data_IF_866946694590
#
_entry.id   IF_866946694590
#
_cell.length_a   1.000
_cell.length_b   1.000
_cell.length_c   1.000
_cell.angle_alpha   90.00
_cell.angle_beta   90.00
_cell.angle_gamma   90.00
#
_symmetry.space_group_name_H-M   'P 1'
#
loop_
_entity.id
_entity.type
_entity.pdbx_description
1 polymer ?
#
# COMPACT_ATOMS: atom_id res chain seq x y z
N UNK A 1 -10.04 32.36 -5.66
CA UNK A 1 -10.88 30.66 -5.84
C UNK A 1 -9.30 30.26 -5.87
N UNK A 2 -8.45 29.77 -4.76
CA UNK A 2 -7.17 29.16 -4.56
C UNK A 2 -7.25 27.52 -4.77
N UNK A 3 -7.38 27.31 -6.05
CA UNK A 3 -6.71 25.29 -5.98
C UNK A 3 -5.70 24.99 -5.26
N UNK A 4 -5.83 24.66 -4.20
CA UNK A 4 -4.78 24.02 -3.49
C UNK A 4 -4.58 22.63 -3.70
N UNK A 5 -3.83 22.69 -4.87
CA UNK A 5 -3.21 21.70 -5.66
C UNK A 5 -1.98 20.89 -4.75
N UNK A 6 -2.57 19.77 -3.34
CA UNK A 6 -2.17 19.66 -2.32
C UNK A 6 -1.74 18.33 -3.59
N UNK A 7 -0.56 18.30 -3.75
CA UNK A 7 0.21 16.88 -4.50
C UNK A 7 0.70 16.03 -3.24
N UNK A 8 -0.02 15.02 -3.21
CA UNK A 8 0.19 14.04 -2.11
C UNK A 8 2.30 14.37 -2.23
N UNK A 9 2.45 14.41 -0.72
CA UNK A 9 4.03 13.97 -0.78
C UNK A 9 4.08 12.51 -1.04
N UNK A 10 5.50 12.30 -1.18
CA UNK A 10 5.77 10.93 -1.72
C UNK A 10 5.20 9.68 -1.16
N UNK A 11 5.50 10.19 0.29
CA UNK A 11 4.87 8.71 1.11
C UNK A 11 3.43 8.40 0.93
N UNK A 12 2.87 9.62 1.12
CA UNK A 12 1.50 8.99 0.72
C UNK A 12 1.04 8.51 -0.94
N UNK A 13 1.68 9.00 -2.04
CA UNK A 13 1.82 8.07 -3.19
C UNK A 13 2.41 6.94 -2.98
N UNK A 14 3.42 6.68 -2.30
CA UNK A 14 3.92 5.12 -2.31
C UNK A 14 3.03 4.47 -1.78
N UNK A 15 2.60 4.69 -0.29
CA UNK A 15 1.20 4.22 0.43
C UNK A 15 -0.06 3.95 -0.56
N UNK A 16 -0.30 4.48 -1.20
CA UNK A 16 -1.66 4.38 -2.41
C UNK A 16 -1.50 3.11 -3.30
N UNK A 17 0.04 3.28 -3.37
CA UNK A 17 0.67 2.08 -4.83
C UNK A 17 0.54 0.97 -3.90
N UNK A 18 0.94 0.92 -2.81
CA UNK A 18 1.18 -0.32 -1.90
C UNK A 18 -0.52 -0.86 -1.85
N UNK A 19 -1.53 0.34 -1.12
CA UNK A 19 -2.83 -0.05 -1.28
C UNK A 19 -3.16 -1.16 -2.50
N UNK A 20 -3.20 -0.31 -3.72
CA UNK A 20 -3.42 -0.54 -4.70
C UNK A 20 -3.20 -2.10 -5.58
N UNK A 21 -1.80 -2.19 -5.05
CA UNK A 21 -1.19 -3.81 -5.10
C UNK A 21 -2.11 -4.85 -4.36
N UNK A 22 -2.03 -4.73 -2.92
CA UNK A 22 -2.68 -5.61 -2.13
C UNK A 22 -4.11 -5.78 -2.49
N UNK A 23 -4.72 -4.58 -2.36
CA UNK A 23 -6.55 -4.85 -2.93
C UNK A 23 -6.42 -5.55 -4.39
N UNK A 24 -5.53 -5.30 -5.21
CA UNK A 24 -5.70 -6.26 -6.79
C UNK A 24 -5.20 -7.77 -6.59
N UNK A 25 -4.15 -7.80 -5.82
CA UNK A 25 -3.71 -9.56 -5.69
C UNK A 25 -4.14 -10.16 -4.04
N UNK A 26 -5.29 -9.47 -3.21
CA UNK A 26 -4.96 -10.22 -2.25
C UNK A 26 -5.97 -11.26 -2.43
N UNK A 27 -6.85 -11.34 -3.80
CA UNK A 27 -7.68 -12.43 -3.90
C UNK A 27 -7.24 -13.49 -4.17
N UNK A 28 -5.70 -13.70 -4.90
CA UNK A 28 -5.01 -14.59 -5.56
C UNK A 28 -3.90 -15.22 -4.41
N UNK A 29 -3.96 -14.49 -3.41
CA UNK A 29 -3.31 -15.04 -2.02
C UNK A 29 -4.57 -15.83 -1.01
N UNK A 30 -4.41 -16.67 -0.07
CA UNK A 30 -4.98 -17.17 0.87
C UNK A 30 -4.60 -15.71 2.24
N UNK A 31 -5.69 -14.99 2.79
CA UNK A 31 -5.90 -13.77 3.45
C UNK A 31 -4.81 -13.83 4.70
N UNK A 32 -4.40 -13.29 4.65
CA UNK A 32 -2.76 -12.47 5.32
C UNK A 32 -1.39 -13.77 5.17
N UNK A 33 -1.25 -13.99 3.59
CA UNK A 33 0.10 -14.94 3.60
C UNK A 33 1.06 -13.67 3.27
N UNK A 34 1.92 -13.92 4.04
CA UNK A 34 3.54 -13.23 4.09
C UNK A 34 3.94 -13.14 2.74
N UNK A 35 3.14 -14.16 1.79
CA UNK A 35 3.64 -13.68 0.19
C UNK A 35 3.32 -12.89 -0.62
N UNK A 36 2.14 -12.10 -0.04
CA UNK A 36 1.25 -10.55 -0.16
C UNK A 36 1.97 -9.62 -0.05
N UNK A 37 2.69 -9.64 1.23
CA UNK A 37 3.25 -8.33 1.66
C UNK A 37 4.96 -8.34 1.07
N UNK A 38 5.33 -9.57 1.07
CA UNK A 38 6.93 -9.74 0.41
C UNK A 38 6.74 -9.23 -1.33
N UNK A 39 5.60 -9.83 -1.91
CA UNK A 39 5.72 -9.40 -3.21
C UNK A 39 5.31 -8.08 -3.51
N UNK A 40 4.16 -7.33 -2.40
CA UNK A 40 4.04 -5.85 -2.45
C UNK A 40 5.36 -5.00 -2.44
N UNK A 41 5.80 -5.28 -1.06
CA UNK A 41 7.35 -4.58 -1.12
C UNK A 41 8.29 -4.56 -2.19
N UNK A 42 8.55 -5.83 -2.78
CA UNK A 42 9.26 -6.18 -3.95
C UNK A 42 9.12 -4.92 -5.23
N UNK A 43 7.30 -5.28 -5.03
CA UNK A 43 6.98 -3.98 -6.41
C UNK A 43 7.33 -2.50 -6.16
N UNK A 44 7.25 -1.65 -4.42
CA UNK A 44 7.64 -0.75 -4.17
C UNK A 44 9.32 -0.86 -4.21
N UNK A 45 9.67 -1.89 -4.47
CA UNK A 45 11.53 -1.61 -4.25
C UNK A 45 11.39 -1.67 -5.85
N UNK A 46 11.39 -2.63 -6.74
CA UNK A 46 11.69 -2.84 -7.86
C UNK A 46 11.25 -1.39 -8.88
N UNK A 47 9.87 -1.86 -9.01
CA UNK A 47 8.96 -0.72 -10.23
C UNK A 47 9.10 0.64 -9.38
N UNK A 48 9.05 0.67 -8.63
CA UNK A 48 8.93 2.44 -7.84
C UNK A 48 10.18 2.99 -6.74
N UNK A 49 11.03 2.09 -7.23
CA UNK A 49 12.31 2.61 -6.31
C UNK A 49 12.71 2.99 -4.90
N UNK A 50 11.56 2.40 -3.99
CA UNK A 50 11.32 2.53 -2.90
C UNK A 50 12.37 2.62 -2.23
N UNK A 51 13.16 2.42 -1.17
CA UNK A 51 13.85 1.97 -0.31
C UNK A 51 13.50 0.52 0.66
N UNK A 52 14.19 -0.12 0.68
CA UNK A 52 13.43 -1.20 1.22
C UNK A 52 12.74 -1.55 3.04
N UNK A 53 13.46 0.05 3.48
CA UNK A 53 13.33 0.31 4.58
C UNK A 53 11.77 0.85 5.40
N UNK A 54 11.40 1.67 3.90
CA UNK A 54 10.06 2.28 3.51
C UNK A 54 9.23 1.67 3.10
N UNK A 55 9.44 0.55 1.78
CA UNK A 55 8.50 -0.47 1.26
C UNK A 55 7.74 -1.33 2.68
N UNK A 56 8.21 -1.81 3.58
CA UNK A 56 7.87 -2.34 4.27
C UNK A 56 6.75 -1.92 5.62
N UNK A 57 7.34 -0.62 5.86
CA UNK A 57 6.30 0.50 6.82
C UNK A 57 5.11 0.86 5.64
N UNK A 58 5.35 1.13 4.30
CA UNK A 58 4.13 1.65 3.52
C UNK A 58 3.76 0.58 3.08
N UNK A 59 4.22 -1.03 3.13
CA UNK A 59 2.68 -2.00 2.82
C UNK A 59 1.97 -2.50 4.38
N UNK A 60 2.62 -2.28 5.17
CA UNK A 60 2.37 -2.46 6.53
C UNK A 60 0.83 -1.54 7.21
N UNK A 61 1.34 -0.22 6.37
CA UNK A 61 0.44 0.85 6.86
C UNK A 61 -0.78 0.61 5.97
N UNK A 62 -0.78 0.58 4.70
CA UNK A 62 -1.78 0.13 3.42
C UNK A 62 -2.77 -0.93 3.81
N UNK A 63 -2.08 -2.06 4.46
CA UNK A 63 -2.49 -2.98 4.83
C UNK A 63 -3.45 -3.19 6.08
N UNK A 64 -3.30 -2.20 6.80
CA UNK A 64 -3.64 -1.83 8.46
C UNK A 64 -5.08 -0.62 7.82
N UNK A 65 -4.61 0.20 7.00
CA UNK A 65 -6.13 1.14 6.70
C UNK A 65 -7.01 0.36 5.71
N UNK A 66 -6.64 -0.71 4.77
CA UNK A 66 -7.60 -1.44 4.21
C UNK A 66 -8.31 -2.30 5.66
N UNK A 67 -7.95 -2.92 6.28
CA UNK A 67 -8.58 -3.48 7.30
C UNK A 67 -9.38 -2.71 8.44
N UNK A 68 -9.20 -1.60 8.66
CA UNK A 68 -9.74 -0.29 9.47
C UNK A 68 -10.79 -0.03 8.84
N UNK A 69 -10.99 0.37 7.28
CA UNK A 69 -12.14 0.46 6.35
C UNK A 69 -12.93 -0.65 5.90
N UNK A 70 -12.65 -1.74 6.14
CA UNK A 70 -13.46 -3.08 6.15
C UNK A 70 -13.76 -3.25 7.09
N UNK A 71 -13.41 -3.03 8.49
CA UNK A 71 -14.16 -3.19 10.25
C UNK A 71 -15.12 -1.53 10.41
N UNK A 72 -15.17 -0.61 9.53
CA UNK A 72 -16.38 0.64 9.07
C UNK A 72 -17.28 0.08 8.84
N UNK A 73 -17.27 -0.37 7.13
CA UNK A 73 -17.93 -1.25 6.86
C UNK A 73 -18.93 -2.46 6.70
N UNK A 74 -18.94 -3.28 7.74
CA UNK A 74 -19.09 -3.82 7.97
C UNK A 74 -20.40 -3.77 9.35
#
# INVERSE_FOLDING_TARGET
MITTHITPDYRTCMQDAAHAYLLRHRAEYLVDSDQLFSSAERHLIVALEVPASLAAKLVHLAWTDIRQVESLSA
#
